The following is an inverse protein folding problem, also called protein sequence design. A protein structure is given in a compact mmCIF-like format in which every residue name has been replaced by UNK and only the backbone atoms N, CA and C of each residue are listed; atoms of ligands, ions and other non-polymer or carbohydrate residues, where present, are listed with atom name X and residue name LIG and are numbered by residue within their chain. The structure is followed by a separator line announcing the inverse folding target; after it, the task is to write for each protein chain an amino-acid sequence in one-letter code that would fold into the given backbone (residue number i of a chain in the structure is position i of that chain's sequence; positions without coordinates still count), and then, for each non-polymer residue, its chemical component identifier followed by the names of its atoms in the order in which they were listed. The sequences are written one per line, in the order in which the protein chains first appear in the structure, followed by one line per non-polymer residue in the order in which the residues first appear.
data_IF_629734628403
#
_entry.id   IF_629734628403
#
_cell.length_a   1.000
_cell.length_b   1.000
_cell.length_c   1.000
_cell.angle_alpha   90.00
_cell.angle_beta   90.00
_cell.angle_gamma   90.00
#
_symmetry.space_group_name_H-M   'P 1'
#
loop_
_entity.id
_entity.type
_entity.pdbx_description
1 polymer ?
#
# COMPACT_ATOMS: atom_id res chain seq x y z
N UNK A 1 -14.93 -23.34 -6.08
CA UNK A 1 -16.79 -24.21 -7.35
C UNK A 1 -17.48 -23.20 -6.25
N UNK A 2 -17.53 -21.74 -7.16
CA UNK A 2 -18.39 -20.96 -7.48
C UNK A 2 -18.68 -20.16 -8.32
N UNK A 3 -19.16 -20.46 -9.59
CA UNK A 3 -19.57 -19.61 -10.74
C UNK A 3 -19.82 -18.04 -10.40
N UNK A 4 -19.36 -17.44 -10.00
CA UNK A 4 -19.79 -15.61 -9.74
C UNK A 4 -20.07 -15.16 -11.77
N UNK A 5 -20.95 -14.62 -11.35
CA UNK A 5 -22.30 -14.33 -12.33
C UNK A 5 -21.06 -14.06 -13.80
N UNK A 6 -21.18 -14.80 -15.03
CA UNK A 6 -20.57 -14.56 -16.11
C UNK A 6 -21.52 -13.16 -17.11
N UNK A 7 -22.45 -12.47 -16.06
CA UNK A 7 -23.13 -11.66 -16.79
C UNK A 7 -22.61 -9.98 -16.02
N UNK A 8 -21.58 -9.77 -15.60
CA UNK A 8 -21.14 -8.54 -15.22
C UNK A 8 -21.27 -7.67 -16.26
N UNK A 9 -21.86 -6.43 -16.41
CA UNK A 9 -21.22 -5.26 -17.12
C UNK A 9 -20.00 -5.00 -17.56
N UNK A 10 -19.66 -4.70 -18.64
CA UNK A 10 -18.21 -4.41 -19.21
C UNK A 10 -17.94 -3.36 -18.63
N UNK A 11 -16.63 -3.66 -17.77
CA UNK A 11 -16.06 -2.71 -17.17
C UNK A 11 -15.10 -1.75 -17.88
N UNK A 12 -15.14 -0.29 -17.99
CA UNK A 12 -14.52 0.55 -18.73
C UNK A 12 -12.62 1.08 -17.62
N UNK A 13 -11.74 0.27 -18.64
CA UNK A 13 -10.67 0.70 -18.04
C UNK A 13 -9.33 1.54 -18.55
N UNK A 14 -10.02 1.92 -20.02
CA UNK A 14 -8.90 3.24 -20.48
C UNK A 14 -8.16 2.66 -21.37
N UNK A 15 -6.83 3.16 -20.63
CA UNK A 15 -5.18 2.78 -20.83
C UNK A 15 -5.12 2.70 -19.14
N UNK A 16 -5.78 2.28 -18.44
CA UNK A 16 -5.35 2.08 -17.02
C UNK A 16 -4.98 0.91 -16.63
N UNK A 17 -3.73 0.91 -16.00
CA UNK A 17 -3.25 -0.29 -15.36
C UNK A 17 -3.70 -1.54 -14.27
N UNK A 18 -3.98 -2.44 -14.92
CA UNK A 18 -5.26 -3.58 -14.23
C UNK A 18 -4.45 -4.49 -14.14
N UNK A 19 -3.97 -4.43 -12.31
CA UNK A 19 -3.36 -5.66 -11.29
C UNK A 19 -4.14 -6.73 -11.03
N UNK A 20 -3.24 -7.86 -10.81
CA UNK A 20 -4.12 -9.06 -10.53
C UNK A 20 -4.09 -8.87 -8.93
N UNK A 21 -3.72 -8.01 -8.24
CA UNK A 21 -3.60 -8.16 -6.60
C UNK A 21 -5.04 -8.39 -6.18
N UNK A 22 -6.34 -9.05 -6.59
CA UNK A 22 -7.08 -9.38 -6.03
C UNK A 22 -7.87 -10.58 -7.24
N UNK A 23 -9.02 -11.34 -7.00
CA UNK A 23 -9.74 -11.96 -7.89
C UNK A 23 -10.68 -11.06 -8.92
N UNK A 24 -10.81 -9.81 -8.90
CA UNK A 24 -11.11 -9.05 -9.03
C UNK A 24 -11.80 -9.19 -10.91
N UNK A 25 -10.57 -9.38 -11.82
CA UNK A 25 -11.09 -9.92 -12.63
C UNK A 25 -11.03 -11.01 -13.25
N UNK A 26 -10.55 -12.02 -13.27
CA UNK A 26 -10.42 -13.53 -12.88
C UNK A 26 -12.09 -14.03 -13.23
N UNK A 27 -12.68 -14.09 -14.22
CA UNK A 27 -14.22 -14.62 -14.29
C UNK A 27 -13.94 -15.89 -14.75
N UNK A 28 -13.00 -16.71 -15.60
CA UNK A 28 -12.82 -18.22 -14.87
C UNK A 28 -11.29 -19.04 -15.36
N UNK A 29 -10.94 -19.76 -14.50
CA UNK A 29 -9.98 -20.35 -14.09
C UNK A 29 -9.64 -21.35 -14.65
N UNK A 30 -8.45 -22.12 -14.77
CA UNK A 30 -7.81 -23.99 -14.96
C UNK A 30 -6.10 -23.51 -15.04
N UNK A 31 -6.07 -24.00 -13.72
CA UNK A 31 -4.71 -24.44 -13.52
C UNK A 31 -3.88 -23.59 -13.13
N UNK A 32 -4.14 -22.00 -12.95
CA UNK A 32 -3.48 -21.33 -12.13
C UNK A 32 -3.92 -20.78 -10.96
N UNK A 33 -3.28 -20.08 -10.30
CA UNK A 33 -3.47 -19.90 -8.52
C UNK A 33 -2.82 -18.18 -8.71
N UNK A 34 -3.42 -16.99 -7.84
CA UNK A 34 -3.13 -16.27 -7.13
C UNK A 34 -1.58 -16.34 -6.46
N UNK A 35 -0.87 -15.81 -6.51
CA UNK A 35 0.53 -15.62 -6.30
C UNK A 35 1.03 -14.55 -5.10
N UNK A 36 0.87 -13.98 -3.92
CA UNK A 36 1.72 -13.10 -3.40
C UNK A 36 3.57 -13.60 -3.48
N UNK A 37 3.80 -12.05 -3.71
CA UNK A 37 5.50 -12.28 -4.05
C UNK A 37 6.27 -11.56 -2.48
N UNK A 38 6.93 -11.83 -2.37
CA UNK A 38 7.81 -11.32 -1.34
C UNK A 38 8.63 -10.53 -1.43
N UNK A 39 9.01 -9.19 -0.47
CA UNK A 39 9.55 -8.59 -0.86
C UNK A 39 10.49 -8.50 0.14
N UNK A 40 11.80 -7.84 -1.11
CA UNK A 40 13.24 -8.27 -0.33
C UNK A 40 14.05 -7.31 0.70
N UNK A 41 14.45 -7.68 1.65
CA UNK A 41 14.77 -6.86 2.40
C UNK A 41 16.37 -6.29 2.07
N UNK A 42 16.09 -4.80 2.20
CA UNK A 42 17.85 -4.07 2.14
C UNK A 42 18.02 -2.99 2.70
N UNK A 43 19.16 -2.51 2.24
CA UNK A 43 19.75 -1.48 3.56
C UNK A 43 18.41 -0.80 4.50
N UNK A 44 18.81 -0.44 5.80
CA UNK A 44 18.50 0.73 6.60
C UNK A 44 18.87 1.90 6.17
N UNK A 45 17.52 2.53 6.32
CA UNK A 45 17.34 4.03 5.83
C UNK A 45 17.37 5.06 6.81
N UNK A 46 16.74 4.64 7.77
CA UNK A 46 17.15 5.95 9.00
C UNK A 46 16.84 4.87 10.02
N UNK A 47 18.14 5.25 10.87
CA UNK A 47 18.25 5.28 12.01
C UNK A 47 18.39 6.18 12.94
N UNK A 48 18.08 6.49 14.73
CA UNK A 48 18.26 6.85 15.53
C UNK A 48 19.91 7.66 15.40
N UNK A 49 20.18 8.98 14.73
CA UNK A 49 21.39 9.68 14.75
C UNK A 49 21.74 11.20 15.54
N UNK A 50 20.09 11.32 16.19
CA UNK A 50 20.06 13.17 16.75
C UNK A 50 19.76 12.48 18.45
N UNK A 51 19.51 13.77 18.66
CA UNK A 51 19.18 13.75 20.66
C UNK A 51 17.63 13.53 20.24
N UNK A 52 16.99 13.95 19.45
CA UNK A 52 15.37 14.26 19.61
C UNK A 52 15.12 12.10 18.94
N UNK A 53 16.23 11.83 18.64
CA UNK A 53 15.46 10.75 17.84
C UNK A 53 16.03 9.18 18.78
N UNK A 54 16.60 9.90 20.06
CA UNK A 54 17.28 8.45 20.50
C UNK A 54 16.35 7.66 21.31
N UNK A 55 14.89 7.76 21.43
CA UNK A 55 14.06 6.68 22.13
C UNK A 55 13.86 6.04 20.63
N UNK A 56 14.02 6.30 19.39
CA UNK A 56 13.35 5.72 18.35
C UNK A 56 13.09 6.70 17.19
N UNK A 57 12.63 5.68 16.07
CA UNK A 57 12.12 6.19 15.32
C UNK A 57 11.23 5.51 14.37
N UNK A 58 9.59 5.77 14.19
CA UNK A 58 8.78 5.17 13.73
C UNK A 58 7.66 5.94 12.81
N UNK A 59 6.41 5.26 12.33
CA UNK A 59 5.46 5.86 11.65
C UNK A 59 5.94 7.26 10.94
N UNK A 60 7.47 6.26 9.91
CA UNK A 60 7.21 7.30 8.60
C UNK A 60 6.07 7.32 7.11
N UNK A 61 6.04 8.77 6.72
CA UNK A 61 5.41 8.79 5.66
C UNK A 61 6.10 8.86 4.61
N UNK A 62 5.81 8.58 3.27
CA UNK A 62 6.65 8.92 2.26
C UNK A 62 5.79 9.09 1.12
N UNK A 63 6.21 9.70 0.15
CA UNK A 63 5.47 9.97 -1.25
C UNK A 63 6.61 11.04 -2.18
N UNK A 64 6.46 11.02 -3.23
CA UNK A 64 7.38 11.63 -4.31
C UNK A 64 6.64 13.00 -4.29
N UNK A 65 7.12 13.94 -4.37
CA UNK A 65 7.05 15.26 -5.08
C UNK A 65 8.33 15.95 -5.54
N UNK A 66 7.68 16.19 -7.16
CA UNK A 66 9.02 16.29 -8.40
C UNK A 66 9.88 15.32 -8.53
N UNK A 67 11.20 15.99 -8.34
CA UNK A 67 12.49 15.12 -8.37
C UNK A 67 12.72 14.53 -7.01
N UNK A 68 12.24 15.12 -5.93
CA UNK A 68 12.35 14.27 -4.68
C UNK A 68 11.49 13.15 -4.00
N UNK A 69 11.53 12.46 -3.35
CA UNK A 69 11.03 12.08 -2.10
C UNK A 69 11.18 12.35 -0.78
N UNK A 70 10.29 12.68 -0.08
CA UNK A 70 10.30 13.49 1.28
C UNK A 70 9.37 12.32 1.73
N UNK A 71 9.80 12.26 3.40
CA UNK A 71 9.84 11.53 4.58
C UNK A 71 9.35 12.21 5.73
N UNK A 72 8.46 11.86 6.32
CA UNK A 72 8.20 12.64 7.90
C UNK A 72 8.08 11.43 8.85
N UNK A 73 8.33 11.47 9.86
CA UNK A 73 8.94 10.23 10.82
C UNK A 73 8.82 10.91 12.37
N UNK A 74 8.10 9.96 12.77
CA UNK A 74 8.09 10.12 14.43
C UNK A 74 9.44 9.96 15.31
N UNK A 75 9.84 10.91 15.89
CA UNK A 75 10.66 10.39 17.41
C UNK A 75 10.51 10.45 18.35
N UNK A 76 12.01 9.91 19.23
CA UNK A 76 11.00 9.24 20.08
C UNK A 76 12.57 10.25 20.91
N UNK A 77 12.43 10.76 21.95
CA UNK A 77 13.81 11.38 23.25
C UNK A 77 14.22 10.32 23.80
N UNK A 78 13.51 9.16 24.03
CA UNK A 78 13.88 8.08 25.32
C UNK A 78 13.08 7.63 25.30
N UNK A 79 13.25 5.59 25.93
CA UNK A 79 12.50 4.86 26.35
C UNK A 79 12.82 4.38 27.62
N UNK A 80 11.57 3.92 28.57
CA UNK A 80 10.72 3.29 28.13
C UNK A 80 9.83 4.46 27.17
N UNK A 81 8.99 4.91 25.84
CA UNK A 81 7.96 5.61 26.37
C UNK A 81 7.01 5.86 27.73
N UNK A 82 6.97 7.56 27.75
CA UNK A 82 6.22 7.94 29.24
C UNK A 82 4.93 8.72 28.73
N UNK A 83 3.76 8.55 29.00
CA UNK A 83 2.78 9.82 28.70
C UNK A 83 2.94 11.24 28.55
N UNK A 84 3.80 11.47 29.38
CA UNK A 84 4.00 12.87 29.32
C UNK A 84 5.41 13.22 28.05
N UNK A 85 5.25 12.60 26.91
CA UNK A 85 6.27 12.56 26.20
C UNK A 85 6.04 14.13 25.39
N UNK A 86 6.97 14.33 24.89
CA UNK A 86 6.50 15.04 23.79
C UNK A 86 6.52 15.10 22.22
N UNK A 87 5.99 15.01 21.95
CA UNK A 87 5.49 14.79 20.38
C UNK A 87 6.72 15.42 19.53
N UNK A 88 7.07 14.82 18.79
CA UNK A 88 8.33 15.07 18.22
C UNK A 88 8.40 14.71 16.72
N UNK A 89 8.04 15.45 15.49
CA UNK A 89 8.07 14.84 14.22
C UNK A 89 9.23 15.71 13.37
N UNK A 90 9.94 14.68 12.74
CA UNK A 90 10.92 14.94 11.88
C UNK A 90 10.78 15.23 10.45
N UNK A 91 11.34 15.86 9.53
CA UNK A 91 11.37 15.53 8.12
C UNK A 91 12.88 15.03 7.82
N UNK A 92 13.11 13.88 7.14
CA UNK A 92 13.67 13.86 5.79
C UNK A 92 13.17 13.95 4.43
N UNK A 93 14.69 14.14 2.93
CA UNK A 93 14.28 14.12 2.00
C UNK A 93 15.40 13.23 0.59
N UNK A 94 15.43 12.50 -0.04
CA UNK A 94 15.84 11.66 -0.87
C UNK A 94 15.47 11.95 -2.64
N UNK A 95 16.76 11.31 -3.23
CA UNK A 95 16.59 11.33 -4.80
C UNK A 95 16.05 9.95 -4.88
N UNK A 96 16.45 9.08 -4.16
CA UNK A 96 16.59 7.76 -4.86
C UNK A 96 15.77 7.02 -4.26
N UNK A 97 15.37 7.23 -2.59
CA UNK A 97 14.39 6.73 -1.90
C UNK A 97 15.05 5.76 -1.04
N UNK A 98 16.85 5.61 -1.16
CA UNK A 98 18.06 5.29 -0.48
C UNK A 98 18.53 5.80 0.83
N UNK A 99 19.20 6.98 -0.16
CA UNK A 99 20.20 7.40 0.73
C UNK A 99 19.23 8.78 1.27
N UNK A 100 18.80 9.26 2.26
CA UNK A 100 17.99 10.02 3.05
C UNK A 100 18.56 11.30 3.67
N UNK A 101 18.51 12.27 3.00
CA UNK A 101 19.42 13.40 4.39
C UNK A 101 18.42 14.00 5.35
N UNK A 102 18.71 14.26 6.35
CA UNK A 102 18.04 14.70 7.80
C UNK A 102 18.49 16.37 7.60
N UNK A 103 17.80 17.44 6.99
CA UNK A 103 18.49 18.49 6.63
C UNK A 103 18.09 19.41 7.96
N UNK A 104 18.88 20.60 7.52
CA UNK A 104 19.09 21.55 9.03
C UNK A 104 17.92 22.73 8.79
N UNK A 105 16.80 22.71 9.10
CA UNK A 105 15.79 23.28 8.79
C UNK A 105 15.37 24.70 9.58
N UNK A 106 16.14 24.75 10.89
CA UNK A 106 16.02 26.40 11.42
C UNK A 106 14.85 26.29 12.10
N UNK A 107 13.50 25.31 11.73
CA UNK A 107 12.18 25.94 12.37
C UNK A 107 11.99 25.81 13.82
N UNK A 108 12.30 24.81 14.55
CA UNK A 108 11.68 24.49 16.28
C UNK A 108 13.36 24.57 16.78
N UNK A 109 12.77 25.13 18.01
CA UNK A 109 13.84 25.43 18.94
C UNK A 109 13.99 23.56 19.71
N UNK A 110 15.04 23.17 19.97
CA UNK A 110 15.24 22.05 20.59
C UNK A 110 16.54 22.36 21.42
N UNK A 111 16.35 22.18 22.38
CA UNK A 111 17.67 21.99 23.60
C UNK A 111 18.06 23.24 23.18
N UNK A 112 18.04 24.38 23.42
CA UNK A 112 18.62 25.99 22.78
C UNK A 112 18.66 26.01 21.97
N UNK A 113 18.57 24.85 20.66
CA UNK A 113 19.21 24.87 19.10
C UNK A 113 17.89 24.89 17.83
N UNK A 114 17.99 25.33 16.94
CA UNK A 114 17.58 25.30 15.61
C UNK A 114 18.08 24.30 14.72
N UNK A 115 19.10 23.54 15.18
CA UNK A 115 19.89 23.20 13.74
C UNK A 115 19.55 21.45 13.79
N UNK A 116 18.17 21.70 13.67
CA UNK A 116 17.23 19.91 13.67
C UNK A 116 16.70 20.02 12.53
N UNK A 117 16.07 18.71 12.25
CA UNK A 117 15.14 18.48 11.54
C UNK A 117 13.64 18.52 11.52
N UNK A 118 13.03 18.97 12.43
CA UNK A 118 11.87 19.01 13.49
C UNK A 118 10.96 20.19 12.66
N UNK A 119 9.62 19.03 12.10
CA UNK A 119 8.51 20.16 11.72
C UNK A 119 6.96 20.18 12.44
N UNK A 120 7.09 19.35 13.65
CA UNK A 120 6.00 19.66 14.38
C UNK A 120 6.82 19.06 15.87
N UNK A 121 6.16 20.10 17.11
CA UNK A 121 6.39 19.62 18.25
C UNK A 121 4.97 20.21 18.93
N UNK A 122 3.95 20.16 18.14
CA UNK A 122 2.79 20.68 19.13
C UNK A 122 1.52 19.52 20.10
N UNK A 123 0.56 19.36 19.86
CA UNK A 123 -0.03 18.83 20.48
C UNK A 123 -0.16 17.25 19.85
N UNK A 124 -0.36 16.45 19.90
CA UNK A 124 -0.65 15.00 19.20
C UNK A 124 0.78 14.54 18.32
N UNK A 125 0.83 12.97 18.37
CA UNK A 125 1.86 12.30 17.69
C UNK A 125 1.36 11.59 16.64
N UNK A 126 2.43 10.39 15.86
CA UNK A 126 1.74 9.79 14.74
C UNK A 126 1.34 10.38 13.73
N UNK A 127 1.94 11.75 13.68
CA UNK A 127 1.94 12.20 12.29
C UNK A 127 1.74 11.73 10.91
N UNK A 128 0.43 11.84 10.33
CA UNK A 128 0.28 11.24 8.69
C UNK A 128 -0.21 12.23 7.60
N UNK A 129 1.40 13.05 6.87
CA UNK A 129 1.13 14.26 5.80
C UNK A 129 0.42 12.99 4.86
N UNK A 130 0.13 14.31 3.79
CA UNK A 130 0.04 13.94 2.38
C UNK A 130 -0.72 15.36 1.55
N UNK A 131 0.06 14.99 0.23
CA UNK A 131 -0.09 16.29 -0.36
C UNK A 131 -1.92 16.29 -1.10
N UNK A 132 -3.17 17.12 -0.65
CA UNK A 132 -3.96 17.66 -1.19
C UNK A 132 -3.82 17.32 -2.28
N UNK A 133 -4.74 16.39 -3.11
CA UNK A 133 -5.32 16.71 -4.94
C UNK A 133 -6.53 17.13 -4.75
N UNK A 134 -7.16 17.47 -4.00
CA UNK A 134 -8.65 18.04 -3.81
C UNK A 134 -8.55 19.21 -4.73
N UNK A 135 -8.58 19.56 -6.41
CA UNK A 135 -8.65 20.67 -6.75
C UNK A 135 -9.11 21.92 -6.54
N UNK A 136 -9.92 21.92 -5.18
CA UNK A 136 -10.40 23.31 -4.07
C UNK A 136 -9.94 23.16 -2.85
N UNK A 137 -8.57 22.13 -3.16
CA UNK A 137 -7.40 22.37 -1.99
C UNK A 137 -6.80 24.10 -2.11
N UNK A 138 -6.62 24.84 -0.82
CA UNK A 138 -6.70 26.46 -0.83
C UNK A 138 -4.78 26.01 -1.02
N UNK A 139 -4.27 27.22 -1.52
CA UNK A 139 -2.66 26.91 -1.75
C UNK A 139 -2.01 26.71 0.21
N UNK A 140 -2.68 27.42 1.23
CA UNK A 140 -2.01 27.46 2.22
C UNK A 140 -2.48 26.09 3.07
N UNK A 141 -3.10 25.45 3.10
CA UNK A 141 -4.01 23.75 2.98
C UNK A 141 -3.16 22.72 2.00
N UNK A 142 -2.15 23.32 0.80
CA UNK A 142 -1.57 22.16 0.20
C UNK A 142 -0.83 20.93 0.74
N UNK A 143 -0.96 20.90 2.12
CA UNK A 143 -0.40 19.65 2.55
C UNK A 143 -1.60 19.65 3.85
N UNK A 144 -1.97 18.33 4.09
CA UNK A 144 -2.91 18.29 5.25
C UNK A 144 -2.43 16.66 5.69
N UNK A 145 -2.55 16.94 7.37
CA UNK A 145 -2.15 15.40 7.78
C UNK A 145 -3.30 15.52 8.95
N UNK A 146 -2.76 14.36 9.64
CA UNK A 146 -3.63 13.96 11.13
C UNK A 146 -3.06 13.70 12.41
N UNK A 147 -2.85 13.90 13.29
CA UNK A 147 -2.44 13.56 14.66
C UNK A 147 -2.87 13.10 15.56
N UNK A 148 -2.41 12.37 16.45
CA UNK A 148 -3.63 11.92 17.70
C UNK A 148 -3.01 12.11 19.24
N UNK A 149 -3.57 12.98 19.54
CA UNK A 149 -3.81 13.13 21.18
C UNK A 149 -4.59 11.58 22.27
N UNK A 150 -5.21 11.07 22.00
CA UNK A 150 -6.22 10.70 22.37
C UNK A 150 -7.25 10.51 21.20
N UNK A 151 -8.19 11.62 20.85
CA UNK A 151 -8.26 12.20 19.45
C UNK A 151 -7.88 12.34 18.52
N UNK A 152 -8.47 12.59 17.40
CA UNK A 152 -7.20 13.05 15.93
C UNK A 152 -7.76 14.47 15.67
N UNK A 153 -6.89 15.76 15.60
CA UNK A 153 -6.31 16.16 15.42
C UNK A 153 -5.68 16.47 13.90
N UNK A 154 -6.86 17.49 13.00
CA UNK A 154 -6.10 18.03 11.47
C UNK A 154 -4.93 19.06 11.68
N UNK A 155 -4.42 18.76 10.88
CA UNK A 155 -3.28 19.71 10.17
C UNK A 155 -2.97 20.41 8.83
N UNK A 156 -2.83 21.26 8.75
CA UNK A 156 -2.47 22.12 7.49
C UNK A 156 -1.15 22.66 7.44
N UNK A 157 -0.43 22.27 6.09
CA UNK A 157 0.76 23.26 5.71
C UNK A 157 0.55 23.46 4.16
N UNK A 158 1.11 24.82 4.29
CA UNK A 158 1.90 25.33 2.47
C UNK A 158 2.78 24.18 2.24
N UNK A 159 3.97 24.43 2.66
CA UNK A 159 4.87 23.84 2.12
C UNK A 159 5.39 21.59 2.80
N UNK A 160 4.50 21.29 3.88
CA UNK A 160 4.87 20.41 4.43
C UNK A 160 5.72 20.51 5.63
N UNK A 161 6.18 21.29 5.81
CA UNK A 161 7.20 21.61 7.18
C UNK A 161 6.55 22.59 7.78
N UNK A 162 6.04 23.85 7.70
CA UNK A 162 5.32 24.39 8.40
C UNK A 162 4.11 24.15 8.98
N UNK A 163 3.72 23.45 10.06
CA UNK A 163 2.63 22.62 10.03
C UNK A 163 1.86 23.75 11.20
N UNK A 164 0.51 23.75 11.32
CA UNK A 164 -0.62 24.39 11.98
C UNK A 164 -1.62 23.49 12.46
N UNK A 165 -2.43 23.60 13.10
CA UNK A 165 -4.09 23.13 13.76
C UNK A 165 -4.35 23.60 12.73
N UNK A 166 -5.64 22.57 12.23
CA UNK A 166 -6.27 23.26 11.11
C UNK A 166 -7.97 23.76 11.91
N UNK A 167 -8.02 23.49 12.84
CA UNK A 167 -8.82 23.90 13.84
C UNK A 167 -8.69 22.97 15.55
N UNK A 168 -8.91 23.75 16.53
CA UNK A 168 -8.79 23.34 17.54
C UNK A 168 -10.05 22.22 18.31
N UNK A 169 -11.07 22.09 17.86
CA UNK A 169 -11.56 20.88 18.25
C UNK A 169 -11.06 19.49 17.17
N UNK A 170 -11.35 18.20 17.86
CA UNK A 170 -10.93 17.30 17.47
C UNK A 170 -11.61 16.73 16.60
N UNK A 171 -11.33 16.26 15.29
CA UNK A 171 -12.14 15.85 13.97
C UNK A 171 -12.71 14.26 14.29
N UNK A 172 -12.00 13.44 14.64
CA UNK A 172 -12.33 12.21 15.45
C UNK A 172 -12.32 11.75 16.83
N UNK A 173 -13.26 11.01 17.27
CA UNK A 173 -13.26 11.25 18.68
C UNK A 173 -14.04 9.84 19.32
N UNK A 174 -13.96 8.67 18.24
CA UNK A 174 -14.49 7.92 18.62
C UNK A 174 -13.44 6.29 18.92
N UNK A 175 -12.55 6.73 19.72
CA UNK A 175 -11.34 6.19 20.11
C UNK A 175 -12.27 3.98 19.77
N UNK A 176 -10.62 3.47 19.54
CA UNK A 176 -9.32 3.44 19.76
C UNK A 176 -9.10 4.26 18.77
N UNK A 177 -7.53 5.00 19.00
CA UNK A 177 -6.65 5.76 17.93
C UNK A 177 -5.17 5.70 18.25
N UNK A 178 -4.39 4.47 18.95
CA UNK A 178 -3.67 4.59 19.96
C UNK A 178 -2.41 3.82 18.57
N UNK A 179 -3.27 3.84 17.28
CA UNK A 179 -2.16 3.40 16.23
C UNK A 179 -1.55 4.70 15.36
N UNK A 180 -0.89 4.46 14.29
CA UNK A 180 -0.94 5.14 13.10
C UNK A 180 -2.13 5.52 12.15
N UNK A 181 -2.84 6.29 12.58
CA UNK A 181 -3.94 6.94 11.60
C UNK A 181 -3.68 7.16 10.57
N UNK A 182 -4.37 6.81 9.46
CA UNK A 182 -3.84 7.33 7.65
C UNK A 182 -5.09 7.83 7.28
N UNK A 183 -5.03 9.23 6.74
CA UNK A 183 -6.01 9.89 5.72
C UNK A 183 -5.06 10.75 4.45
N UNK A 184 -5.99 10.51 3.39
CA UNK A 184 -5.68 11.18 2.26
C UNK A 184 -7.14 11.59 1.53
N UNK A 185 -6.67 12.57 0.45
CA UNK A 185 -7.98 12.60 -0.98
C UNK A 185 -8.10 11.11 -1.60
N UNK A 186 -8.88 10.62 -2.11
CA UNK A 186 -9.63 9.87 -2.97
C UNK A 186 -9.49 10.53 -4.36
N UNK A 187 -8.83 10.51 -5.36
CA UNK A 187 -9.17 11.19 -6.82
C UNK A 187 -10.40 10.44 -7.52
N UNK A 188 -9.91 9.50 -7.56
CA UNK A 188 -11.32 9.00 -7.71
C UNK A 188 -12.70 8.77 -7.52
N UNK A 189 -12.80 9.05 -5.90
CA UNK A 189 -13.97 9.40 -5.29
C UNK A 189 -14.41 10.50 -4.94
N UNK A 190 -13.21 11.44 -5.00
CA UNK A 190 -13.78 12.44 -4.82
C UNK A 190 -13.94 13.27 -3.36
N UNK A 191 -13.43 12.38 -2.32
CA UNK A 191 -13.52 12.45 -0.89
C UNK A 191 -12.22 12.22 -0.45
N UNK A 192 -12.50 12.85 0.66
CA UNK A 192 -10.94 12.32 2.44
C UNK A 192 -11.56 11.29 2.89
N UNK A 193 -10.28 10.36 2.63
CA UNK A 193 -10.53 9.01 3.53
C UNK A 193 -9.69 8.81 4.68
N UNK A 194 -10.23 8.40 5.75
CA UNK A 194 -9.44 8.23 7.11
C UNK A 194 -9.09 6.40 7.35
N UNK A 195 -8.24 6.06 7.48
CA UNK A 195 -8.33 4.41 7.95
C UNK A 195 -7.36 4.40 9.47
N UNK A 196 -8.41 4.14 10.10
CA UNK A 196 -8.17 4.19 12.34
C UNK A 196 -8.19 2.69 12.79
N UNK A 197 -7.61 2.65 13.69
CA UNK A 197 -8.02 1.39 14.59
C UNK A 197 -9.42 1.24 15.16
N UNK A 198 -9.56 0.34 15.08
CA UNK A 198 -10.77 -0.24 15.98
C UNK A 198 -10.98 -1.43 16.60
N UNK A 199 -12.34 -2.08 17.04
CA UNK A 199 -12.33 -3.25 17.42
C UNK A 199 -13.22 -4.61 16.80
N UNK A 200 -13.13 -5.20 16.44
CA UNK A 200 -14.12 -6.03 15.47
C UNK A 200 -13.82 -7.64 16.59
N UNK A 201 -15.14 -8.88 16.29
CA UNK A 201 -15.48 -10.18 16.80
C UNK A 201 -15.23 -9.91 18.04
N UNK A 202 -14.86 -11.10 18.92
CA UNK A 202 -14.83 -11.40 20.44
C UNK A 202 -13.09 -11.57 20.48
N UNK A 203 -12.28 -10.79 21.59
CA UNK A 203 -11.16 -11.02 22.00
C UNK A 203 -10.89 -10.37 23.13
N UNK A 204 -9.12 -10.43 23.55
CA UNK A 204 -8.87 -10.16 24.84
C UNK A 204 -8.39 -8.47 24.83
N UNK A 205 -8.86 -8.00 23.72
CA UNK A 205 -8.68 -6.49 23.27
C UNK A 205 -10.30 -5.30 23.27
N UNK A 206 -10.53 -4.78 24.05
CA UNK A 206 -11.56 -4.44 24.55
C UNK A 206 -12.74 -5.24 24.12
N UNK A 207 -12.65 -6.36 24.56
CA UNK A 207 -13.70 -7.40 24.32
C UNK A 207 -13.65 -7.68 23.08
N UNK A 208 -13.07 -7.72 22.10
CA UNK A 208 -12.94 -8.13 20.24
C UNK A 208 -11.30 -8.08 20.12
N UNK A 209 -11.03 -8.20 18.82
CA UNK A 209 -9.79 -8.01 17.99
C UNK A 209 -9.26 -6.69 18.01
N UNK A 210 -8.22 -6.29 17.68
CA UNK A 210 -7.85 -4.66 16.83
C UNK A 210 -7.95 -5.06 15.39
N UNK A 211 -8.89 -3.95 14.93
CA UNK A 211 -9.50 -4.48 13.46
C UNK A 211 -8.65 -2.92 13.18
N UNK A 212 -9.61 -2.54 11.77
CA UNK A 212 -9.55 -1.32 10.80
C UNK A 212 -10.96 -0.85 10.49
N UNK A 213 -10.81 0.60 11.06
CA UNK A 213 -12.16 1.91 10.26
C UNK A 213 -11.83 2.16 9.45
N UNK A 214 -12.91 2.62 8.30
CA UNK A 214 -13.22 3.85 7.34
C UNK A 214 -14.02 4.86 7.69
N UNK A 215 -13.34 6.00 7.71
CA UNK A 215 -14.20 7.37 7.30
C UNK A 215 -14.31 8.06 6.30
N UNK A 216 -15.13 8.94 5.76
CA UNK A 216 -14.74 10.00 4.88
C UNK A 216 -15.54 11.49 5.32
N UNK A 217 -14.86 12.18 4.42
CA UNK A 217 -15.37 13.40 4.23
C UNK A 217 -14.96 14.78 3.26
N UNK A 218 -15.96 15.20 3.14
CA UNK A 218 -15.92 16.13 1.80
C UNK A 218 -15.16 17.41 1.83
N UNK A 219 -14.56 17.68 3.16
CA UNK A 219 -14.02 19.28 3.46
C UNK A 219 -12.87 19.06 4.60
N UNK A 220 -12.34 17.30 5.05
CA UNK A 220 -11.73 17.25 5.89
C UNK A 220 -11.54 17.51 7.03
N UNK A 221 -13.02 18.51 7.67
CA UNK A 221 -13.07 19.14 8.98
C UNK A 221 -14.11 18.10 9.57
N UNK A 222 -15.42 17.87 8.58
CA UNK A 222 -16.05 16.82 8.96
C UNK A 222 -16.73 15.32 8.80
N UNK A 223 -16.67 14.86 9.28
CA UNK A 223 -16.68 13.22 9.13
C UNK A 223 -17.14 12.39 9.52
N UNK A 224 -17.50 10.97 8.49
CA UNK A 224 -18.97 10.68 8.60
C UNK A 224 -18.91 10.19 9.65
N UNK A 225 -19.46 8.83 10.53
CA UNK A 225 -19.31 7.61 11.31
C UNK A 225 -17.88 6.84 11.00
N UNK A 226 -17.64 6.19 12.08
CA UNK A 226 -16.27 5.17 11.58
C UNK A 226 -17.16 3.86 11.31
N UNK A 227 -16.74 3.08 10.01
CA UNK A 227 -17.61 1.55 9.82
C UNK A 227 -16.22 0.71 10.03
N UNK A 228 -15.89 -0.27 10.03
CA UNK A 228 -15.39 -1.25 10.09
C UNK A 228 -14.91 -1.67 8.86
N UNK A 229 -13.86 -2.07 8.21
CA UNK A 229 -13.68 -2.69 6.92
C UNK A 229 -13.90 -3.89 7.10
N UNK A 230 -14.30 -4.40 5.34
CA UNK A 230 -14.68 -5.94 5.45
C UNK A 230 -13.57 -6.65 4.89
N UNK A 231 -13.54 -7.99 4.98
CA UNK A 231 -12.35 -8.75 4.47
C UNK A 231 -13.42 -9.97 4.17
N UNK A 232 -14.50 -10.01 3.91
CA UNK A 232 -15.01 -11.13 3.45
C UNK A 232 -15.03 -12.36 4.69
N UNK A 233 -15.11 -13.65 4.31
CA UNK A 233 -14.69 -14.84 4.85
C UNK A 233 -13.74 -14.75 5.94
N UNK A 234 -12.59 -13.92 5.87
CA UNK A 234 -11.22 -14.04 6.63
C UNK A 234 -11.44 -13.92 7.86
N UNK A 235 -10.64 -14.41 8.50
CA UNK A 235 -11.09 -14.65 10.31
C UNK A 235 -10.78 -13.48 10.99
N UNK A 236 -11.09 -12.88 12.21
CA UNK A 236 -10.77 -11.73 12.99
C UNK A 236 -9.49 -12.35 13.37
N UNK A 237 -8.31 -10.98 13.14
CA UNK A 237 -7.33 -11.49 13.88
C UNK A 237 -7.03 -9.73 14.13
N UNK A 238 -5.62 -9.55 15.22
CA UNK A 238 -4.94 -8.35 16.05
C UNK A 238 -4.71 -7.49 14.14
N UNK A 239 -5.16 -6.70 13.60
CA UNK A 239 -4.59 -6.15 12.39
C UNK A 239 -4.15 -4.85 13.19
N UNK A 240 -3.06 -4.65 13.81
CA UNK A 240 -2.60 -3.03 14.42
C UNK A 240 -2.60 -1.99 13.35
N UNK A 241 -1.57 -1.77 12.83
CA UNK A 241 -1.21 -0.44 11.88
C UNK A 241 -2.11 -1.01 10.25
N UNK A 242 -2.20 -0.56 9.53
CA UNK A 242 -2.77 -0.30 8.75
C UNK A 242 -2.11 0.05 6.86
N UNK A 243 -1.24 1.42 7.31
CA UNK A 243 -0.31 1.42 6.20
C UNK A 243 -1.33 1.56 4.58
N UNK A 244 -2.44 1.91 4.90
CA UNK A 244 -3.53 2.05 3.53
C UNK A 244 -2.54 2.85 2.83
N UNK A 245 -2.66 2.65 1.57
CA UNK A 245 -2.40 3.37 0.18
C UNK A 245 -3.01 3.54 -1.00
N UNK A 246 -3.67 4.50 -1.28
CA UNK A 246 -4.04 4.46 -3.18
C UNK A 246 -2.70 4.21 -4.11
N UNK A 247 -3.44 3.37 -4.84
CA UNK A 247 -1.76 3.00 -5.69
C UNK A 247 -1.57 3.59 -6.70
N UNK A 248 -0.93 4.65 -7.10
CA UNK A 248 -0.63 5.46 -8.25
C UNK A 248 -0.77 5.04 -9.51
N UNK A 249 -0.34 3.96 -9.68
CA UNK A 249 0.21 3.03 -11.10
C UNK A 249 -1.25 2.33 -11.77
N UNK A 250 -1.69 2.44 -10.43
CA UNK A 250 -3.76 1.81 -10.88
C UNK A 250 -4.63 2.64 -9.93
N UNK A 251 -5.12 3.38 -10.54
CA UNK A 251 -6.07 4.28 -10.49
C UNK A 251 -6.96 3.47 -9.95
N UNK A 252 -7.49 4.14 -8.63
CA UNK A 252 -9.37 3.36 -7.93
C UNK A 252 -8.47 1.93 -7.34
N UNK A 253 -7.48 1.40 -7.11
CA UNK A 253 -7.15 0.33 -6.49
C UNK A 253 -6.18 0.98 -5.02
N UNK A 254 -6.65 -0.16 -3.45
CA UNK A 254 -6.04 0.69 -2.68
C UNK A 254 -5.72 -0.70 -2.19
N UNK A 255 -3.81 -0.45 -1.34
CA UNK A 255 -3.20 -1.16 -0.93
C UNK A 255 -3.43 -0.76 0.36
N UNK A 256 -3.12 -2.23 1.16
CA UNK A 256 -2.78 -1.90 2.79
C UNK A 256 -1.64 -3.23 3.05
N UNK A 257 -1.29 -2.85 4.08
CA UNK A 257 0.07 -3.78 4.70
C UNK A 257 -0.66 -3.37 6.35
N UNK A 258 -1.48 -4.09 6.62
CA UNK A 258 -1.28 -4.37 8.26
C UNK A 258 -0.60 -5.20 9.23
N UNK A 259 -0.32 -4.49 10.00
CA UNK A 259 0.79 -5.52 11.15
C UNK A 259 -0.44 -6.31 11.97
N UNK A 260 -0.56 -7.21 11.51
CA UNK A 260 -1.20 -8.50 12.34
C UNK A 260 -0.11 -9.20 13.32
N UNK A 261 -0.96 -9.00 14.94
CA UNK A 261 -0.60 -9.21 16.12
C UNK A 261 -1.02 -10.66 16.69
N UNK A 262 -0.21 -11.65 17.00
CA UNK A 262 -0.22 -12.48 17.68
C UNK A 262 0.14 -12.79 19.31
N UNK A 263 -0.66 -12.21 20.00
CA UNK A 263 -0.50 -11.43 21.48
C UNK A 263 -0.70 -12.92 22.68
N UNK A 264 -0.70 -14.51 21.90
CA UNK A 264 -0.30 -15.16 22.64
C UNK A 264 0.84 -15.84 22.29
N UNK A 265 1.49 -15.47 21.43
CA UNK A 265 2.99 -15.76 21.54
C UNK A 265 4.75 -14.85 22.04
N UNK A 266 4.87 -16.19 22.44
CA UNK A 266 6.02 -15.55 23.43
C UNK A 266 7.59 -15.91 22.96
N UNK A 267 8.10 -15.54 22.21
CA UNK A 267 9.62 -15.97 21.77
C UNK A 267 10.70 -15.54 22.88
N UNK A 268 10.46 -14.58 23.74
CA UNK A 268 11.42 -14.28 24.50
C UNK A 268 10.43 -13.99 25.29
N UNK A 269 10.76 -15.41 26.62
CA UNK A 269 10.05 -15.80 27.84
C UNK A 269 10.17 -14.36 28.88
N UNK A 270 9.56 -13.99 29.59
CA UNK A 270 9.46 -12.38 30.10
C UNK A 270 9.75 -11.24 29.65
N UNK A 271 9.58 -10.71 28.41
CA UNK A 271 10.05 -10.15 27.91
C UNK A 271 9.22 -8.90 28.61
N UNK A 272 9.69 -7.61 28.85
CA UNK A 272 9.46 -6.84 29.89
C UNK A 272 7.57 -5.56 29.23
N UNK A 273 7.76 -5.67 28.32
CA UNK A 273 6.71 -5.09 27.38
C UNK A 273 5.45 -5.90 26.97
N UNK A 274 5.55 -7.29 27.33
CA UNK A 274 4.29 -8.12 27.15
C UNK A 274 4.40 -9.02 26.24
N UNK A 275 3.63 -10.24 26.29
CA UNK A 275 3.73 -11.16 24.79
C UNK A 275 2.89 -10.27 23.61
N UNK A 276 3.92 -11.58 23.11
CA UNK A 276 3.47 -11.12 21.81
C UNK A 276 4.21 -10.81 20.08
N UNK A 277 3.75 -10.69 19.08
CA UNK A 277 4.76 -11.07 17.56
C UNK A 277 3.72 -10.61 16.84
N UNK A 278 4.79 -9.44 15.95
CA UNK A 278 4.03 -9.36 14.33
C UNK A 278 4.53 -9.96 13.13
N UNK A 279 3.73 -9.72 12.56
CA UNK A 279 4.22 -9.77 10.77
C UNK A 279 3.28 -8.70 10.13
N UNK A 280 3.50 -8.61 9.23
CA UNK A 280 2.91 -7.95 8.02
C UNK A 280 2.03 -8.64 7.08
N UNK A 281 0.68 -8.08 6.77
CA UNK A 281 -0.02 -9.19 5.72
C UNK A 281 -0.28 -7.93 5.09
N UNK A 282 -0.64 -8.75 3.35
CA UNK A 282 -1.09 -7.78 2.50
C UNK A 282 -2.39 -7.51 2.15
N UNK A 283 -3.39 -6.62 1.83
CA UNK A 283 -4.53 -6.89 1.45
C UNK A 283 -4.66 -5.87 -0.14
N UNK A 284 -5.80 -5.67 -0.72
CA UNK A 284 -6.07 -5.15 -1.96
C UNK A 284 -7.25 -4.85 -1.65
N UNK A 285 -8.03 -3.55 -2.60
CA UNK A 285 -9.11 -3.34 -2.46
C UNK A 285 -9.68 -2.33 -3.56
N UNK A 286 -10.98 -2.19 -4.61
CA UNK A 286 -11.46 -1.83 -5.37
C UNK A 286 -12.15 -0.44 -5.06
N UNK A 287 -12.76 -0.53 -3.44
CA UNK A 287 -14.06 0.30 -2.92
C UNK A 287 -13.41 1.20 -1.54
N UNK A 288 -12.09 0.54 -1.42
CA UNK A 288 -11.80 1.26 -0.36
C UNK A 288 -12.42 1.08 1.12
N UNK A 289 -13.25 -0.18 1.12
CA UNK A 289 -14.61 -0.99 2.06
C UNK A 289 -14.00 -2.53 2.16
N UNK A 290 -14.64 -3.10 1.24
CA UNK A 290 -14.11 -4.53 0.92
C UNK A 290 -12.63 -4.56 0.65
N UNK A 291 -12.19 -5.12 1.81
CA UNK A 291 -10.81 -5.93 0.78
C UNK A 291 -10.08 -7.02 1.10
N UNK A 292 -9.89 -7.59 -0.06
CA UNK A 292 -8.94 -9.19 0.22
C UNK A 292 -7.96 -9.38 0.36
N UNK A 293 -7.87 -10.06 1.26
CA UNK A 293 -6.30 -10.33 2.31
C UNK A 293 -5.93 -11.60 1.81
N UNK A 294 -4.73 -11.34 1.82
CA UNK A 294 -4.04 -12.69 2.04
C UNK A 294 -3.49 -13.44 3.41
N UNK A 295 -3.32 -14.53 3.14
CA UNK A 295 -3.28 -15.10 4.95
C UNK A 295 -2.29 -15.70 5.33
N UNK A 296 -1.44 -15.35 4.10
CA UNK A 296 0.09 -15.23 4.31
C UNK A 296 0.90 -14.33 4.87
N UNK A 297 2.18 -14.42 5.34
CA UNK A 297 2.74 -12.80 5.49
C UNK A 297 3.20 -12.29 4.54
N UNK A 298 3.16 -10.98 4.21
CA UNK A 298 3.82 -10.97 3.11
C UNK A 298 5.39 -9.92 3.36
N UNK A 299 5.25 -9.73 4.83
CA UNK A 299 7.03 -9.47 5.47
C UNK A 299 6.45 -10.08 6.95
N UNK A 300 7.89 -11.22 6.79
CA UNK A 300 7.87 -12.05 8.12
C UNK A 300 9.06 -11.37 9.21
N UNK A 301 9.39 -11.32 10.39
CA UNK A 301 9.83 -10.54 11.24
C UNK A 301 11.40 -11.06 10.39
N UNK A 302 11.47 -12.05 10.21
CA UNK A 302 12.84 -13.00 9.48
C UNK A 302 14.02 -13.37 10.44
N UNK A 303 15.30 -12.79 10.43
CA UNK A 303 16.26 -13.95 11.12
C UNK A 303 17.04 -12.78 12.55
N UNK A 304 16.22 -11.55 12.60
CA UNK A 304 17.20 -10.35 13.43
C UNK A 304 16.03 -10.87 14.52
N UNK A 305 16.61 -11.39 15.48
CA UNK A 305 15.58 -12.16 16.65
C UNK A 305 15.06 -10.52 17.76
N UNK A 306 15.43 -9.31 16.82
CA UNK A 306 15.15 -8.16 17.63
C UNK A 306 14.05 -8.01 16.95
N UNK A 307 13.41 -8.85 15.60
CA UNK A 307 11.92 -8.81 15.35
C UNK A 307 11.03 -9.83 16.25
N UNK A 308 11.15 -10.51 17.03
CA UNK A 308 10.78 -11.44 17.92
C UNK A 308 10.67 -10.62 18.49
N UNK A 309 9.30 -9.83 19.19
CA UNK A 309 8.95 -9.29 20.26
C UNK A 309 7.57 -8.44 19.92
N UNK A 310 6.58 -8.20 20.52
CA UNK A 310 5.42 -7.45 20.58
C UNK A 310 6.26 -6.17 20.24
N UNK A 311 4.98 -6.20 18.99
CA UNK A 311 5.21 -4.81 18.03
C UNK A 311 6.82 -4.70 17.48
N UNK A 312 8.06 -5.72 17.17
CA UNK A 312 9.20 -6.08 16.85
C UNK A 312 9.29 -4.75 15.03
N UNK A 313 8.07 -5.26 14.68
CA UNK A 313 7.98 -5.02 12.70
C UNK A 313 6.51 -3.96 12.79
N UNK A 314 6.65 -3.06 11.72
CA UNK A 314 5.62 -2.32 11.01
C UNK A 314 6.04 -1.73 9.88
N UNK A 315 5.10 -2.04 8.84
CA UNK A 315 4.79 -1.13 7.40
C UNK A 315 4.81 0.37 7.70
N UNK A 316 5.51 1.41 7.33
CA UNK A 316 5.42 2.93 7.37
C UNK A 316 4.61 2.83 6.03
N UNK A 317 4.13 4.19 5.96
CA UNK A 317 3.21 4.47 4.75
C UNK A 317 3.76 4.88 3.73
N UNK A 318 3.88 4.56 2.69
CA UNK A 318 3.96 4.77 1.16
C UNK A 318 4.85 3.88 -0.19
N UNK A 319 4.60 4.14 -0.98
CA UNK A 319 5.30 3.19 -1.70
C UNK A 319 5.86 4.23 -3.01
N UNK A 320 7.43 4.13 -2.98
CA UNK A 320 8.13 4.72 -3.74
C UNK A 320 8.87 3.94 -5.60
N UNK A 321 8.56 4.32 -6.16
CA UNK A 321 8.81 3.94 -7.49
C UNK A 321 10.65 4.27 -7.53
N UNK A 322 11.12 3.82 -7.21
CA UNK A 322 12.43 3.79 -6.85
C UNK A 322 13.70 3.91 -8.18
N UNK A 323 13.19 2.91 -9.30
CA UNK A 323 13.51 3.03 -10.41
C UNK A 323 12.26 2.30 -11.79
N UNK A 324 12.81 2.29 -12.84
CA UNK A 324 11.87 1.88 -13.71
C UNK A 324 11.04 0.21 -13.29
N UNK A 325 11.54 -0.72 -12.57
CA UNK A 325 11.64 -1.69 -12.41
C UNK A 325 11.49 -2.53 -10.49
N UNK A 326 12.16 -1.27 -9.91
CA UNK A 326 12.37 -1.58 -8.70
C UNK A 326 10.92 -0.62 -7.76
N UNK A 327 9.92 -0.82 -7.03
CA UNK A 327 9.44 0.09 -6.14
C UNK A 327 10.02 -0.55 -4.83
N UNK A 328 9.87 0.79 -3.61
CA UNK A 328 10.76 0.96 -2.41
C UNK A 328 9.27 1.01 -1.49
N UNK A 329 9.46 -0.12 -0.43
CA UNK A 329 8.58 0.10 1.07
C UNK A 329 9.74 0.47 1.77
N UNK A 330 9.18 0.93 2.59
CA UNK A 330 9.75 1.05 4.43
C UNK A 330 9.22 0.24 5.50
N UNK A 331 9.71 -0.03 6.61
CA UNK A 331 9.14 -0.65 7.40
C UNK A 331 10.03 -0.51 9.06
N UNK A 332 9.31 0.38 10.22
CA UNK A 332 10.36 0.15 11.21
C UNK A 332 10.47 -1.67 11.74
N UNK A 333 11.75 -2.04 12.34
CA UNK A 333 12.16 -3.09 12.66
C UNK A 333 12.72 -2.59 14.23
N UNK A 334 12.99 -3.85 14.96
CA UNK A 334 13.22 -3.94 16.48
C UNK A 334 12.46 -2.99 17.61
N UNK A 335 11.72 -2.54 17.21
CA UNK A 335 10.64 -1.33 18.36
C UNK A 335 11.12 -1.63 19.74
N UNK A 336 11.47 -0.38 20.39
CA UNK A 336 11.66 -0.87 21.75
C UNK A 336 13.35 -1.12 21.77
N UNK A 337 14.03 -1.56 21.33
CA UNK A 337 15.85 -2.14 21.42
C UNK A 337 16.55 -0.25 21.04
N UNK A 338 17.47 -0.47 20.96
CA UNK A 338 18.22 0.32 21.14
C UNK A 338 18.79 0.47 19.14
N UNK A 339 18.74 -0.80 19.09
CA UNK A 339 18.55 -0.98 17.56
C UNK A 339 17.72 -0.76 16.48
N UNK A 340 16.75 0.04 16.98
CA UNK A 340 15.44 0.37 15.96
C UNK A 340 15.66 1.09 14.83
N UNK A 341 15.10 1.05 14.05
CA UNK A 341 15.73 1.38 12.33
C UNK A 341 14.68 1.37 11.61
N UNK A 342 14.80 2.24 10.33
CA UNK A 342 13.52 2.11 9.52
C UNK A 342 14.32 1.71 8.46
N UNK A 343 14.10 0.02 7.94
CA UNK A 343 14.50 -0.45 6.67
C UNK A 343 13.71 -0.57 5.60
N UNK A 344 14.52 -0.43 4.47
CA UNK A 344 13.98 -0.34 3.02
C UNK A 344 13.68 -2.03 2.61
N UNK A 345 12.42 -2.16 1.75
CA UNK A 345 12.23 -3.50 0.99
C UNK A 345 12.03 -3.19 -0.03
N UNK A 346 12.51 -4.08 -1.16
CA UNK A 346 12.20 -3.48 -2.63
C UNK A 346 11.48 -4.80 -3.19
N UNK A 347 10.42 -4.63 -4.10
CA UNK A 347 9.57 -5.37 -4.71
C UNK A 347 10.06 -4.87 -6.55
N UNK A 348 9.07 -5.74 -7.40
CA UNK A 348 9.35 -5.59 -8.59
C UNK A 348 8.47 -4.52 -8.73
N UNK A 349 8.12 -3.65 -9.69
CA UNK A 349 7.09 -2.58 -10.46
C UNK A 349 5.86 -3.11 -10.77
N UNK A 350 4.60 -2.95 -9.66
CA UNK A 350 3.60 -3.95 -9.83
C UNK A 350 3.70 -4.86 -9.58
N UNK A 351 4.49 -4.95 -8.70
CA UNK A 351 4.76 -7.11 -8.75
C UNK A 351 4.44 -7.62 -7.03
N UNK A 352 2.96 -7.23 -6.89
CA UNK A 352 2.66 -7.74 -5.52
C UNK A 352 1.89 -9.11 -5.67
N UNK A 353 1.09 -8.86 -6.71
CA UNK A 353 0.42 -10.51 -6.74
C UNK A 353 0.62 -10.84 -8.20
N UNK A 354 1.12 -11.77 -8.67
CA UNK A 354 0.54 -12.64 -9.84
C UNK A 354 -0.38 -13.23 -9.83
N UNK A 355 -1.14 -13.41 -11.29
CA UNK A 355 -1.79 -15.19 -11.81
C UNK A 355 -0.47 -16.28 -12.25
N UNK A 356 -0.10 -16.82 -11.44
CA UNK A 356 0.70 -18.01 -11.39
C UNK A 356 0.12 -19.08 -11.99
N UNK A 357 1.01 -19.50 -13.00
CA UNK A 357 1.05 -20.79 -13.37
C UNK A 357 2.32 -21.63 -13.11
N UNK A 358 2.13 -23.24 -12.77
CA UNK A 358 3.46 -24.09 -12.62
C UNK A 358 3.90 -24.59 -14.43
N UNK A 359 5.24 -25.35 -14.13
CA UNK A 359 5.23 -26.45 -15.13
C UNK A 359 4.18 -26.80 -16.28
N UNK A 360 3.47 -27.17 -15.49
CA UNK A 360 2.20 -27.78 -16.32
C UNK A 360 1.34 -26.98 -17.12
N UNK A 361 1.02 -25.71 -16.60
CA UNK A 361 0.94 -24.75 -17.28
C UNK A 361 -0.81 -24.49 -16.59
N UNK A 362 -1.34 -23.47 -17.01
CA UNK A 362 -2.82 -23.38 -17.21
C UNK A 362 -3.57 -21.84 -17.67
N UNK A 363 -4.57 -21.79 -17.77
CA UNK A 363 -5.26 -20.04 -18.18
C UNK A 363 -6.08 -20.08 -17.44
N UNK A 364 -6.48 -19.01 -17.83
CA UNK A 364 -7.59 -18.03 -17.00
C UNK A 364 -8.64 -16.55 -18.37
N UNK A 365 -9.38 -16.59 -18.02
CA UNK A 365 -10.25 -15.62 -18.99
C UNK A 365 -10.87 -14.56 -18.09
N UNK A 366 -10.52 -13.14 -18.09
CA UNK A 366 -10.98 -11.79 -17.53
C UNK A 366 -12.90 -11.80 -17.53
N UNK A 367 -12.57 -10.99 -16.71
CA UNK A 367 -14.15 -10.28 -16.91
C UNK A 367 -14.09 -9.08 -18.56
N UNK A 368 -15.32 -8.98 -18.66
CA UNK A 368 -15.83 -8.37 -19.36
C UNK A 368 -15.35 -7.14 -19.73
N UNK A 369 -13.91 -6.54 -20.56
CA UNK A 369 -13.71 -4.60 -20.17
C UNK A 369 -13.79 -3.92 -21.42
N UNK A 370 -13.88 -2.74 -21.22
CA UNK A 370 -13.90 -1.79 -22.79
C UNK A 370 -12.43 -0.94 -22.30
N UNK A 371 -11.54 -0.88 -23.34
CA UNK A 371 -10.45 0.05 -23.54
C UNK A 371 -10.39 0.83 -24.33
N UNK A 372 -9.92 1.96 -24.41
CA UNK A 372 -8.86 2.50 -25.42
C UNK A 372 -7.53 2.39 -25.58
N UNK A 373 -6.79 2.40 -26.74
CA UNK A 373 -5.61 2.13 -26.97
C UNK A 373 -5.61 1.05 -28.40
N UNK A 374 -4.09 0.75 -28.66
CA UNK A 374 -3.83 0.37 -29.93
C UNK A 374 -2.84 -1.15 -29.63
N UNK A 375 -2.48 -0.77 -27.91
CA UNK A 375 -1.57 -1.96 -28.26
C UNK A 375 -1.41 -2.67 -26.22
N UNK A 376 -1.62 -3.82 -26.95
CA UNK A 376 -1.94 -4.25 -25.18
C UNK A 376 -0.76 -4.37 -24.67
N UNK A 377 -0.33 -4.33 -23.32
CA UNK A 377 1.23 -4.65 -22.63
C UNK A 377 0.81 -5.40 -21.44
N UNK A 378 2.06 -5.65 -21.41
CA UNK A 378 1.53 -7.00 -19.76
C UNK A 378 2.81 -6.80 -19.07
N UNK A 379 2.63 -6.87 -18.04
CA UNK A 379 3.49 -7.06 -16.82
C UNK A 379 4.03 -8.64 -16.52
N UNK A 380 4.80 -9.06 -16.60
CA UNK A 380 5.12 -10.73 -16.38
C UNK A 380 6.55 -10.99 -16.62
N UNK A 381 7.05 -12.67 -15.96
CA UNK A 381 7.99 -12.62 -15.75
C UNK A 381 7.88 -14.30 -16.26
N UNK A 382 8.72 -14.97 -16.93
CA UNK A 382 8.57 -16.26 -16.91
C UNK A 382 10.21 -17.06 -16.97
N UNK A 383 10.32 -18.47 -16.75
CA UNK A 383 11.19 -19.32 -16.82
C UNK A 383 11.67 -19.62 -18.16
N UNK A 384 12.70 -19.86 -18.54
CA UNK A 384 13.60 -19.97 -20.43
C UNK A 384 12.52 -21.26 -20.81
N UNK A 385 11.46 -22.09 -20.16
CA UNK A 385 10.70 -22.77 -20.69
C UNK A 385 9.30 -22.00 -20.32
N UNK A 386 9.27 -21.35 -19.75
CA UNK A 386 7.75 -20.90 -19.41
C UNK A 386 7.34 -20.10 -20.86
N UNK A 387 6.19 -19.38 -20.83
CA UNK A 387 5.01 -18.34 -21.42
C UNK A 387 3.96 -18.24 -20.97
N UNK A 388 3.57 -16.98 -21.55
CA UNK A 388 2.13 -15.90 -21.77
C UNK A 388 2.02 -16.26 -23.29
N UNK A 389 0.38 -16.16 -23.28
CA UNK A 389 0.20 -16.54 -24.71
C UNK A 389 -1.20 -15.60 -24.27
N UNK A 390 -1.61 -14.91 -25.31
CA UNK A 390 -2.91 -14.18 -24.50
C UNK A 390 -3.99 -13.90 -25.98
N UNK A 391 -5.21 -14.36 -26.02
CA UNK A 391 -6.37 -14.27 -27.24
C UNK A 391 -7.44 -13.35 -26.56
N UNK A 392 -7.74 -12.03 -27.66
CA UNK A 392 -9.15 -11.61 -27.43
C UNK A 392 -10.05 -12.09 -27.61
N UNK A 393 -11.51 -12.30 -26.66
CA UNK A 393 -12.64 -12.70 -27.38
C UNK A 393 -13.62 -12.14 -27.21
N UNK A 394 -15.06 -11.92 -27.76
CA UNK A 394 -15.97 -11.23 -27.93
C UNK A 394 -16.75 -11.53 -26.24
N UNK A 395 -17.90 -10.89 -25.80
CA UNK A 395 -18.57 -11.33 -24.73
C UNK A 395 -18.66 -13.13 -24.47
N UNK A 396 -19.08 -13.38 -25.73
CA UNK A 396 -19.93 -15.04 -25.69
C UNK A 396 -18.71 -15.79 -25.70
N UNK A 397 -17.50 -15.39 -25.90
CA UNK A 397 -16.00 -16.06 -25.68
C UNK A 397 -14.99 -16.68 -26.87
N UNK A 398 -16.55 -16.06 -27.99
CA UNK A 398 -15.48 -16.20 -29.72
C UNK A 398 -14.29 -15.28 -29.61
N UNK A 399 -13.01 -16.28 -30.44
CA UNK A 399 -12.17 -15.73 -30.39
C UNK A 399 -11.67 -14.58 -31.45
N UNK A 400 -11.27 -13.32 -31.24
CA UNK A 400 -10.96 -12.27 -32.22
C UNK A 400 -10.20 -12.96 -33.93
N UNK A 401 -10.96 -12.75 -34.87
CA UNK A 401 -9.71 -13.18 -35.25
C UNK A 401 -8.20 -11.99 -35.77
N UNK A 402 -7.46 -12.75 -35.85
CA UNK A 402 -6.11 -12.13 -35.82
C UNK A 402 -5.54 -11.62 -34.57
N UNK A 403 -6.69 -12.17 -33.77
CA UNK A 403 -6.16 -12.34 -32.09
C UNK A 403 -6.42 -13.24 -31.34
N UNK A 404 -6.14 -14.63 -31.91
CA UNK A 404 -6.82 -15.85 -31.63
C UNK A 404 -5.30 -16.39 -30.57
N UNK A 405 -5.23 -17.43 -30.16
CA UNK A 405 -4.40 -18.29 -28.62
C UNK A 405 -3.21 -19.10 -30.59
N UNK A 406 -3.84 -18.87 -31.22
CA UNK A 406 -3.17 -19.83 -32.11
C UNK A 406 -2.23 -18.72 -32.75
N UNK A 407 -2.09 -17.85 -33.08
CA UNK A 407 -1.88 -16.48 -33.79
C UNK A 407 -0.84 -15.45 -32.78
N UNK A 408 -1.02 -16.22 -31.35
CA UNK A 408 -0.18 -15.18 -30.32
C UNK A 408 0.81 -15.88 -30.23
N UNK A 409 2.08 -15.99 -30.29
CA UNK A 409 3.23 -16.25 -30.13
C UNK A 409 3.74 -16.57 -28.87
N UNK A 410 4.49 -17.77 -28.40
CA UNK A 410 4.59 -17.80 -27.37
C UNK A 410 5.97 -16.49 -26.70
N UNK A 411 5.58 -15.65 -25.46
CA UNK A 411 6.21 -14.02 -25.09
C UNK A 411 6.65 -14.65 -23.70
N UNK A 412 7.84 -14.92 -23.45
CA UNK A 412 8.65 -14.94 -22.95
C UNK A 412 9.80 -14.06 -22.36
N UNK A 413 10.47 -14.41 -21.10
CA UNK A 413 11.25 -13.36 -20.50
C UNK A 413 10.87 -12.53 -19.74
N UNK A 414 11.36 -11.41 -19.01
CA UNK A 414 11.39 -10.53 -18.14
C UNK A 414 10.73 -9.30 -18.07
N UNK A 415 9.73 -8.53 -18.12
CA UNK A 415 9.08 -7.33 -18.58
C UNK A 415 8.16 -6.55 -17.59
N UNK A 416 8.34 -5.46 -17.41
CA UNK A 416 7.17 -4.51 -16.71
C UNK A 416 6.17 -3.93 -17.31
N UNK A 417 6.49 -3.63 -18.71
CA UNK A 417 5.40 -3.53 -19.36
C UNK A 417 5.93 -3.80 -20.97
N UNK A 418 5.93 -5.09 -21.22
CA UNK A 418 5.98 -5.59 -22.84
C UNK A 418 4.91 -6.04 -23.63
N UNK A 419 5.06 -5.91 -24.90
CA UNK A 419 4.27 -5.72 -26.03
C UNK A 419 3.74 -6.92 -26.03
N UNK A 420 2.35 -7.24 -26.40
CA UNK A 420 1.79 -8.01 -27.21
C UNK A 420 1.62 -8.25 -28.69
N UNK A 421 2.25 -8.70 -29.50
CA UNK A 421 2.15 -8.48 -30.68
C UNK A 421 2.28 -10.15 -31.27
N UNK A 422 0.49 -10.46 -31.85
CA UNK A 422 0.15 -11.16 -32.92
C UNK A 422 1.01 -11.17 -34.19
N UNK A 423 0.79 -12.71 -34.61
CA UNK A 423 1.79 -12.81 -36.13
C UNK A 423 1.27 -12.22 -37.43
N UNK A 424 -0.59 -12.31 -37.09
CA UNK A 424 -1.46 -11.64 -38.01
C UNK A 424 -1.19 -10.33 -37.48
N UNK A 425 -1.66 -9.44 -38.71
CA UNK A 425 -1.12 -7.79 -38.16
C UNK A 425 -3.24 -7.49 -37.78
N UNK A 426 -3.47 -8.29 -36.76
CA UNK A 426 -4.77 -7.42 -36.65
C UNK A 426 -4.60 -5.89 -36.38
N UNK A 427 -5.50 -5.20 -36.26
CA UNK A 427 -5.87 -4.34 -36.29
C UNK A 427 -7.04 -3.27 -34.53
N UNK A 428 -6.17 -3.67 -33.75
CA UNK A 428 -6.61 -3.53 -32.63
C UNK A 428 -8.02 -2.15 -32.15
N UNK A 429 -7.58 -1.35 -32.80
CA UNK A 429 -8.12 -0.12 -33.27
C UNK A 429 -10.11 -0.52 -33.36
N UNK A 430 -9.73 -1.29 -33.81
CA UNK A 430 -11.03 -2.23 -34.54
C UNK A 430 -11.84 -2.15 -33.12
N UNK A 431 -11.50 -2.78 -31.94
CA UNK A 431 -11.86 -3.62 -30.90
C UNK A 431 -12.16 -2.80 -29.92
N UNK A 432 -11.21 -1.32 -29.81
CA UNK A 432 -11.19 -0.18 -28.90
C UNK A 432 -12.76 -0.07 -28.93
N UNK A 433 -12.96 0.03 -27.45
CA UNK A 433 -14.34 1.12 -27.29
C UNK A 433 -15.29 -0.33 -27.29
N UNK A 434 -15.02 -1.75 -27.74
CA UNK A 434 -16.16 -2.67 -27.89
C UNK A 434 -15.83 -3.26 -26.47
N UNK A 435 -17.14 -4.03 -26.05
CA UNK A 435 -16.88 -4.88 -25.20
C UNK A 435 -15.78 -6.36 -25.53
N UNK A 436 -15.08 -6.53 -24.50
CA UNK A 436 -13.84 -7.97 -24.57
C UNK A 436 -13.85 -8.54 -23.64
N UNK A 437 -13.17 -10.02 -23.86
CA UNK A 437 -12.89 -10.24 -22.58
C UNK A 437 -10.98 -11.13 -23.34
N UNK A 438 -10.48 -10.93 -22.00
CA UNK A 438 -8.98 -11.50 -22.54
C UNK A 438 -8.61 -13.25 -21.98
N UNK A 439 -8.32 -14.31 -22.78
CA UNK A 439 -8.17 -15.04 -22.45
C UNK A 439 -6.16 -15.12 -22.29
N UNK A 440 -5.88 -15.78 -21.14
CA UNK A 440 -4.12 -16.04 -21.22
C UNK A 440 -3.94 -17.34 -20.92
N UNK A 441 -3.02 -18.02 -21.70
CA UNK A 441 -2.56 -19.31 -21.43
C UNK A 441 -1.22 -19.01 -21.19
N UNK A 442 -0.73 -19.55 -19.80
CA UNK A 442 0.69 -19.48 -18.96
C UNK A 442 1.01 -20.78 -18.85
N UNK A 443 2.95 -20.98 -18.45
CA UNK A 443 3.16 -22.07 -18.26
C UNK A 443 4.51 -21.19 -17.34
N UNK A 444 5.03 -21.90 -16.37
CA UNK A 444 6.25 -21.36 -15.43
C UNK A 444 6.27 -19.83 -15.48
N UNK A 445 4.89 -19.13 -15.11
CA UNK A 445 5.22 -17.72 -15.68
C UNK A 445 3.82 -17.05 -14.35
N UNK A 446 4.55 -15.83 -13.99
CA UNK A 446 3.78 -15.13 -13.47
C UNK A 446 3.26 -13.71 -14.54
N UNK A 447 1.73 -13.60 -14.47
CA UNK A 447 1.39 -12.36 -14.94
C UNK A 447 1.03 -11.50 -13.68
N UNK A 448 1.37 -10.05 -14.00
CA UNK A 448 1.44 -9.52 -12.38
C UNK A 448 0.24 -8.55 -12.82
N UNK A 449 0.35 -7.54 -13.63
CA UNK A 449 -0.47 -6.62 -14.59
C UNK A 449 -0.90 -6.94 -16.24
N UNK A 450 -1.88 -5.90 -16.68
CA UNK A 450 -2.49 -5.87 -18.08
C UNK A 450 -2.52 -4.22 -18.03
N UNK A 451 -2.15 -3.80 -19.11
CA UNK A 451 -3.18 -2.28 -20.01
C UNK A 451 -3.00 -2.11 -21.70
N UNK A 452 -3.86 -1.38 -21.78
CA UNK A 452 -3.48 -0.83 -23.13
C UNK A 452 -3.20 0.55 -23.66
N UNK A 453 -2.39 0.96 -24.68
CA UNK A 453 -1.93 2.55 -24.67
C UNK A 453 -1.92 2.42 -25.73
N UNK A 454 -1.93 3.74 -26.44
CA UNK A 454 -1.93 4.35 -27.32
C UNK A 454 -0.55 4.53 -28.25
N UNK A 455 0.22 3.96 -28.74
CA UNK A 455 1.23 3.77 -29.61
C UNK A 455 1.96 4.97 -30.04
#
# INVERSE_FOLDING_TARGET
MERQDNNSSPIHIGTDRQLFVDNFWIAETQGVTQRLHEPVRREVVISPEHPWERGGVSYMVTFREGDRFRAWYRCDQEMPIHDTRQPLIAYAESTDGVHWEKPRLGLIEFQNSKENNLVWTGPGNNMSPFLDGNPDALDEERYKAIVRTGDVLALVSPDGLRWRLMQDAPILTDQPFDSHNIAFWDVEREEYVAYTRGVAGKGNFINGVRWIRRTTSKDFRHWTPLELIDTGETPFEHLYTNACVPYERAPGVYLMFPSRFVPEREPIPGWEYGSGVNDIVFMSSRDGRHFDRFMEAFVRPGLDEGNWHERGMFMERGILQTSPDELSLYGMENWRLPTVHIRRFSLRTDGFVSVHAGYTGGEFVTRPLIFTGDSLRLNFSTSAVGFVRVEIQDTEGHPQPGFTLDECPEIFGDAIDGTVRWESRGDMRLLAGQPVRLRFTLKDADLFAFRFQMS
#
